data_IF_760285401905
#
_entry.id   IF_760285401905
#
_cell.length_a   1.000
_cell.length_b   1.000
_cell.length_c   1.000
_cell.angle_alpha   90.00
_cell.angle_beta   90.00
_cell.angle_gamma   90.00
#
_symmetry.space_group_name_H-M   'P 1'
#
loop_
_entity.id
_entity.type
_entity.pdbx_description
1 polymer ?
#
# COMPACT_ATOMS: atom_id res chain seq x y z
N UNK A 1 -2.53 9.33 27.21
CA UNK A 1 -3.88 9.07 27.15
C UNK A 1 -3.33 8.81 25.59
N UNK A 2 -3.90 7.72 24.65
CA UNK A 2 -3.26 8.14 23.15
C UNK A 2 -4.92 9.00 22.67
N UNK A 3 -3.96 9.59 21.68
CA UNK A 3 -5.81 10.00 21.36
C UNK A 3 -5.94 9.39 19.98
N UNK A 4 -5.14 8.49 19.31
CA UNK A 4 -5.81 7.86 18.06
C UNK A 4 -5.37 6.67 18.56
N UNK A 5 -6.23 5.39 17.61
CA UNK A 5 -6.63 4.46 18.12
C UNK A 5 -6.00 3.80 16.32
N UNK A 6 -5.83 3.78 15.52
CA UNK A 6 -5.41 3.53 14.58
C UNK A 6 -5.06 4.10 13.12
N UNK A 7 -5.20 3.72 12.10
CA UNK A 7 -5.50 4.66 10.80
C UNK A 7 -6.08 3.71 9.60
N UNK A 8 -7.18 4.91 9.04
CA UNK A 8 -7.83 3.93 8.31
C UNK A 8 -7.50 4.35 6.86
N UNK A 9 -7.08 3.54 5.78
CA UNK A 9 -6.55 4.37 4.15
C UNK A 9 -7.46 3.56 3.89
N UNK A 10 -8.36 4.15 2.69
CA UNK A 10 -9.24 4.25 1.78
C UNK A 10 -9.24 4.49 0.36
N UNK A 11 -8.87 3.34 -0.12
CA UNK A 11 -8.46 3.50 -1.93
C UNK A 11 -9.67 3.40 -2.66
N UNK A 12 -9.06 4.60 -3.46
CA UNK A 12 -10.82 4.03 -4.73
C UNK A 12 -9.98 3.35 -6.11
N UNK A 13 -11.08 2.61 -6.41
CA UNK A 13 -11.04 1.73 -7.31
C UNK A 13 -12.05 1.90 -8.37
N UNK A 14 -11.33 1.23 -9.24
CA UNK A 14 -12.41 1.29 -10.80
C UNK A 14 -13.47 -0.12 -11.12
N UNK A 15 -12.75 -0.69 -9.92
CA UNK A 15 -12.97 -2.57 -9.76
C UNK A 15 -13.13 -3.13 -8.32
N UNK A 16 -13.65 -2.16 -7.75
CA UNK A 16 -13.77 -2.68 -6.18
C UNK A 16 -13.79 -4.31 -6.20
N UNK A 17 -14.23 -4.72 -6.52
CA UNK A 17 -14.10 -6.23 -6.11
C UNK A 17 -13.34 -6.84 -6.39
N UNK A 18 -12.56 -6.83 -7.71
CA UNK A 18 -11.51 -7.23 -8.13
C UNK A 18 -10.41 -7.29 -7.52
N UNK A 19 -10.01 -5.88 -6.79
CA UNK A 19 -8.88 -5.51 -5.67
C UNK A 19 -9.05 -5.91 -4.70
N UNK A 20 -10.93 -5.87 -3.87
CA UNK A 20 -10.92 -6.95 -2.43
C UNK A 20 -10.50 -8.02 -2.58
N UNK A 21 -10.73 -8.70 -4.22
CA UNK A 21 -10.23 -10.39 -4.03
C UNK A 21 -8.84 -10.50 -4.15
N UNK A 22 -8.08 -9.17 -4.74
CA UNK A 22 -6.37 -9.22 -5.02
C UNK A 22 -6.43 -9.12 -2.92
N UNK A 23 -6.45 -8.29 -2.54
CA UNK A 23 -5.94 -8.12 -1.41
C UNK A 23 -6.12 -9.45 -0.07
N UNK A 24 -7.18 -9.99 -0.75
CA UNK A 24 -7.76 -11.51 -0.18
C UNK A 24 -6.82 -12.56 -0.57
N UNK A 25 -6.39 -12.56 -1.75
CA UNK A 25 -5.83 -14.02 -2.30
C UNK A 25 -4.72 -13.82 -2.45
N UNK A 26 -3.93 -12.56 -2.87
CA UNK A 26 -2.56 -12.17 -3.51
C UNK A 26 -2.15 -12.10 -2.33
N UNK A 27 -2.61 -11.42 -1.47
CA UNK A 27 -1.93 -10.62 -0.40
C UNK A 27 -1.76 -11.32 1.08
N UNK A 28 -2.87 -12.31 1.21
CA UNK A 28 -3.05 -13.08 2.41
C UNK A 28 -3.97 -11.78 3.57
N UNK A 29 -4.34 -11.13 3.25
CA UNK A 29 -5.19 -10.09 4.08
C UNK A 29 -6.36 -10.64 4.54
N UNK A 30 -6.50 -10.14 6.56
CA UNK A 30 -7.61 -10.82 6.83
C UNK A 30 -8.54 -9.44 6.96
N UNK A 31 -9.63 -9.52 6.48
CA UNK A 31 -10.97 -8.73 6.41
C UNK A 31 -12.28 -9.34 7.49
N UNK A 32 -13.07 -8.11 8.15
CA UNK A 32 -14.06 -8.64 8.20
C UNK A 32 -15.32 -7.78 7.27
N UNK A 33 -16.64 -8.29 7.16
CA UNK A 33 -17.60 -8.06 6.15
C UNK A 33 -18.39 -7.14 6.74
N UNK A 34 -18.17 -5.35 6.98
CA UNK A 34 -19.64 -4.89 8.00
C UNK A 34 -20.65 -4.95 6.84
N UNK A 35 -20.98 -5.71 5.90
CA UNK A 35 -22.67 -5.52 4.96
C UNK A 35 -22.37 -5.90 3.55
N UNK A 36 -22.92 -6.53 3.35
CA UNK A 36 -23.39 -6.82 1.73
C UNK A 36 -22.05 -6.69 0.97
N UNK A 37 -20.93 -7.45 1.44
CA UNK A 37 -19.21 -7.52 0.77
C UNK A 37 -18.85 -6.51 0.96
N UNK A 38 -18.67 -5.54 1.47
CA UNK A 38 -17.82 -4.42 2.00
C UNK A 38 -17.44 -4.79 3.18
N UNK A 39 -15.70 -4.71 2.33
CA UNK A 39 -14.43 -5.76 3.41
C UNK A 39 -13.59 -4.80 3.56
N UNK A 40 -13.20 -4.74 5.18
CA UNK A 40 -12.24 -3.78 5.46
C UNK A 40 -11.07 -4.59 6.28
N UNK A 41 -9.70 -4.38 5.62
CA UNK A 41 -8.88 -5.10 5.92
C UNK A 41 -7.74 -4.95 6.87
N UNK A 42 -7.32 -5.73 8.02
CA UNK A 42 -6.22 -5.59 8.73
C UNK A 42 -4.95 -5.41 7.77
N UNK A 43 -4.24 -4.74 8.38
CA UNK A 43 -2.91 -3.84 7.71
C UNK A 43 -1.94 -4.29 9.24
N UNK A 44 -0.67 -4.35 8.03
CA UNK A 44 0.29 -4.34 8.85
C UNK A 44 0.87 -3.45 9.72
N UNK A 45 1.62 -3.15 10.72
CA UNK A 45 1.93 -2.35 11.22
C UNK A 45 1.99 -1.02 9.88
N UNK A 46 2.17 0.44 10.45
CA UNK A 46 2.51 0.96 9.64
C UNK A 46 3.45 2.37 9.93
N UNK A 47 3.88 2.89 9.40
CA UNK A 47 4.61 4.42 9.79
C UNK A 47 4.12 5.66 8.58
N UNK A 48 4.26 6.69 8.91
CA UNK A 48 4.23 7.88 8.51
C UNK A 48 5.09 9.11 8.14
N UNK A 49 5.11 9.75 7.01
CA UNK A 49 6.30 10.30 6.46
C UNK A 49 5.58 11.70 5.83
N UNK A 50 6.15 13.13 6.10
CA UNK A 50 5.35 13.89 5.79
C UNK A 50 6.36 14.68 4.61
N UNK A 51 6.02 14.49 3.28
CA UNK A 51 7.03 15.26 2.08
C UNK A 51 6.62 16.90 1.74
N UNK A 52 7.23 17.42 1.53
CA UNK A 52 6.90 18.76 0.59
C UNK A 52 6.02 18.77 -0.41
N UNK A 53 5.16 19.67 -0.35
CA UNK A 53 4.58 19.26 -1.37
C UNK A 53 5.09 20.26 -3.09
N UNK A 54 5.18 19.31 -3.86
CA UNK A 54 6.41 19.72 -5.11
C UNK A 54 5.65 18.82 -6.87
N UNK A 55 6.36 18.78 -7.64
CA UNK A 55 6.03 18.72 -8.62
C UNK A 55 6.10 16.71 -9.08
N UNK A 56 4.96 16.49 -8.49
CA UNK A 56 4.82 15.10 -8.81
C UNK A 56 4.04 14.76 -7.29
N UNK A 57 3.69 15.25 -6.89
CA UNK A 57 2.71 15.06 -5.42
C UNK A 57 1.76 14.33 -5.94
N UNK A 58 0.83 13.64 -5.08
CA UNK A 58 -0.26 13.19 -5.66
C UNK A 58 -1.52 14.32 -5.35
N UNK A 59 -2.48 14.54 -6.10
CA UNK A 59 -3.39 15.25 -6.04
C UNK A 59 -4.25 14.74 -4.42
N UNK A 60 -4.87 16.09 -4.46
CA UNK A 60 -6.07 15.94 -2.98
C UNK A 60 -7.00 14.72 -3.11
N UNK A 61 -6.81 13.59 -2.28
CA UNK A 61 -7.64 12.58 -1.99
C UNK A 61 -9.21 13.05 -1.52
N UNK A 62 -9.92 14.00 -2.26
CA UNK A 62 -11.09 14.46 -1.53
C UNK A 62 -10.89 15.96 -0.91
N UNK A 63 -12.06 16.85 -0.93
CA UNK A 63 -12.16 18.34 -1.01
C UNK A 63 -11.67 18.38 0.11
N UNK A 64 -10.71 19.23 0.43
CA UNK A 64 -9.92 19.41 1.33
C UNK A 64 -9.02 18.46 2.40
N UNK A 65 -8.74 17.48 1.48
CA UNK A 65 -8.13 16.17 1.68
C UNK A 65 -6.99 16.26 1.71
N UNK A 66 -5.80 15.68 2.04
CA UNK A 66 -4.32 15.33 1.93
C UNK A 66 -4.50 14.45 0.71
N UNK A 67 -3.40 14.57 0.47
CA UNK A 67 -2.64 13.53 -0.66
C UNK A 67 -1.62 12.80 -0.80
N UNK A 68 -2.21 11.75 -1.02
CA UNK A 68 -0.96 10.43 -0.19
C UNK A 68 -0.72 9.33 -1.13
N UNK A 69 0.76 8.94 -1.15
CA UNK A 69 0.99 7.64 -1.98
C UNK A 69 1.09 6.78 -0.06
N UNK A 70 0.38 5.28 -1.18
CA UNK A 70 0.42 4.31 -0.35
C UNK A 70 1.87 3.16 -0.71
N UNK A 71 2.43 3.06 0.01
CA UNK A 71 3.31 1.87 -0.27
C UNK A 71 3.15 0.80 0.98
N UNK A 72 3.27 -0.69 0.42
CA UNK A 72 3.47 -2.01 1.21
C UNK A 72 4.89 -2.13 1.50
N UNK A 73 5.39 -2.45 2.57
CA UNK A 73 6.67 -2.21 2.75
C UNK A 73 7.14 -3.76 2.77
N UNK A 74 8.67 -4.11 2.77
CA UNK A 74 9.25 -5.72 2.76
C UNK A 74 10.00 -5.54 2.76
N UNK A 75 11.52 -6.84 2.85
CA UNK A 75 12.40 -6.47 3.83
C UNK A 75 13.08 -6.86 2.15
N UNK A 76 12.81 -8.00 1.64
CA UNK A 76 13.68 -8.04 0.27
C UNK A 76 13.14 -7.88 -0.89
N UNK A 77 13.08 -6.58 -1.85
CA UNK A 77 12.01 -6.57 -2.86
C UNK A 77 12.48 -7.14 -3.69
N UNK A 78 13.32 -8.23 -4.55
CA UNK A 78 13.58 -9.28 -5.20
C UNK A 78 12.81 -10.35 -4.97
N UNK A 79 12.86 -10.73 -3.59
CA UNK A 79 12.50 -12.20 -3.38
C UNK A 79 10.57 -12.00 -3.31
N UNK A 80 10.48 -10.61 -2.95
CA UNK A 80 8.66 -10.40 -2.60
C UNK A 80 8.29 -10.48 -4.11
N UNK A 81 9.20 -9.65 -5.35
CA UNK A 81 8.63 -9.94 -6.40
C UNK A 81 8.64 -10.72 -7.27
N UNK A 82 9.75 -12.08 -7.22
CA UNK A 82 10.12 -13.38 -7.44
C UNK A 82 8.11 -14.42 -6.89
N UNK A 83 8.37 -14.07 -5.66
CA UNK A 83 6.75 -14.55 -4.89
C UNK A 83 5.58 -14.18 -5.75
N UNK A 84 5.23 -13.03 -5.46
CA UNK A 84 3.72 -12.16 -6.70
C UNK A 84 4.59 -12.75 -8.14
N UNK A 85 5.19 -13.25 -8.51
CA UNK A 85 5.71 -13.38 -10.00
C UNK A 85 4.97 -15.19 -10.44
N UNK A 86 5.16 -16.11 -8.94
CA UNK A 86 4.81 -17.17 -8.73
C UNK A 86 3.06 -17.31 -8.08
N UNK A 87 2.17 -15.93 -8.17
CA UNK A 87 1.22 -16.12 -7.73
C UNK A 87 0.64 -14.98 -9.22
N UNK A 88 1.44 -15.28 -10.43
CA UNK A 88 0.65 -14.36 -11.51
C UNK A 88 0.79 -12.50 -11.67
N UNK A 89 1.54 -11.88 -10.60
CA UNK A 89 1.52 -10.62 -10.23
C UNK A 89 3.12 -10.68 -11.18
N UNK A 90 2.82 -9.44 -11.88
CA UNK A 90 4.22 -8.90 -12.42
C UNK A 90 4.26 -7.56 -12.26
N UNK A 91 5.27 -7.58 -11.26
CA UNK A 91 5.51 -5.88 -11.06
C UNK A 91 6.31 -5.11 -11.89
N UNK A 92 6.27 -3.98 -11.55
CA UNK A 92 7.22 -2.94 -12.38
C UNK A 92 8.73 -3.25 -11.75
N UNK A 93 9.33 -2.48 -12.84
CA UNK A 93 11.20 -2.00 -13.23
C UNK A 93 11.37 -1.35 -11.32
N UNK A 94 12.11 -2.12 -11.11
CA UNK A 94 12.89 -1.58 -9.73
C UNK A 94 13.49 -0.62 -9.69
N UNK A 95 13.48 0.67 -9.16
CA UNK A 95 14.02 2.05 -9.25
C UNK A 95 14.66 2.27 -7.74
N UNK A 96 15.79 2.49 -7.74
CA UNK A 96 16.42 2.61 -6.62
C UNK A 96 16.56 4.13 -5.91
N UNK A 97 16.50 4.65 -4.72
CA UNK A 97 15.97 5.74 -4.28
C UNK A 97 16.76 6.04 -2.75
N UNK A 98 17.67 7.45 -2.43
CA UNK A 98 17.74 7.33 -1.29
C UNK A 98 17.28 6.86 -0.34
N UNK A 99 15.73 6.54 -0.03
CA UNK A 99 15.30 6.04 0.93
C UNK A 99 14.65 4.41 0.43
N UNK A 100 15.27 3.72 0.12
CA UNK A 100 15.11 2.22 -0.26
C UNK A 100 14.96 1.99 -2.13
N UNK A 101 14.84 0.61 -2.07
CA UNK A 101 14.52 0.16 -3.75
C UNK A 101 12.40 -0.16 -3.62
N UNK A 102 12.38 0.50 -4.72
CA UNK A 102 10.50 0.65 -5.21
C UNK A 102 10.22 0.13 -6.23
N UNK A 103 9.26 -0.66 -6.22
CA UNK A 103 9.02 -0.93 -7.50
C UNK A 103 7.07 -0.34 -7.79
N UNK A 104 6.34 -0.67 -8.47
CA UNK A 104 4.84 -1.00 -8.44
C UNK A 104 4.33 -2.12 -8.46
N UNK A 105 3.48 -2.34 -8.06
CA UNK A 105 2.21 -3.86 -7.36
C UNK A 105 0.95 -3.03 -8.32
N UNK A 106 0.67 -3.85 -9.33
CA UNK A 106 -0.47 -3.56 -9.81
C UNK A 106 -1.46 -4.23 -9.36
N UNK A 107 -2.64 -3.52 -9.68
CA UNK A 107 -3.96 -3.94 -8.80
C UNK A 107 -4.58 -4.15 -10.53
N UNK A 108 -5.41 -5.30 -10.02
CA UNK A 108 -6.56 -5.71 -11.27
C UNK A 108 -7.12 -4.65 -11.66
N UNK A 109 -8.04 -3.46 -10.95
CA UNK A 109 -8.84 -2.65 -11.32
C UNK A 109 -7.30 -1.75 -12.41
N UNK A 110 -6.33 -1.82 -12.34
CA UNK A 110 -5.32 -1.02 -13.11
C UNK A 110 -4.22 0.49 -13.14
N UNK A 111 -5.08 0.43 -11.19
CA UNK A 111 -3.90 0.93 -10.75
C UNK A 111 -3.03 0.59 -10.30
N UNK A 112 -2.24 0.80 -9.12
CA UNK A 112 -1.06 0.41 -8.84
C UNK A 112 -0.66 0.85 -6.61
N UNK A 113 -0.33 -0.13 -6.44
CA UNK A 113 0.58 0.32 -4.93
C UNK A 113 1.71 0.56 -5.36
N UNK A 114 2.29 1.21 -4.43
CA UNK A 114 3.68 1.02 -4.43
C UNK A 114 4.19 -0.16 -3.13
N UNK A 115 5.39 -0.76 -3.68
CA UNK A 115 6.17 -1.91 -2.96
C UNK A 115 7.27 -1.27 -2.57
N UNK A 116 8.20 -1.46 -1.38
CA UNK A 116 9.36 -0.97 -1.71
C UNK A 116 10.13 -1.81 0.08
N UNK A 117 11.35 -1.83 -0.50
CA UNK A 117 12.23 -2.43 0.46
C UNK A 117 13.01 -0.79 1.29
N UNK A 118 12.61 -0.63 2.67
CA UNK A 118 13.51 0.33 3.12
C UNK A 118 14.63 0.51 3.24
N UNK A 119 15.25 1.21 2.95
CA UNK A 119 16.93 1.35 2.94
C UNK A 119 17.36 2.33 4.29
N UNK A 120 16.17 3.13 5.14
CA UNK A 120 16.35 3.92 5.98
C UNK A 120 15.34 3.57 7.57
N UNK A 121 16.40 3.97 8.83
CA UNK A 121 15.06 3.35 10.25
C UNK A 121 14.05 3.33 9.93
N UNK A 122 13.58 2.07 9.99
CA UNK A 122 12.04 2.24 9.89
C UNK A 122 11.19 2.72 11.58
N UNK A 123 9.80 3.14 11.55
CA UNK A 123 8.97 3.65 12.61
C UNK A 123 7.66 2.56 13.35
N UNK A 124 8.09 1.67 12.66
CA UNK A 124 7.38 0.26 12.88
C UNK A 124 7.16 -0.08 14.20
N UNK A 125 5.95 -0.32 14.72
CA UNK A 125 5.69 -0.40 16.33
C UNK A 125 6.02 0.73 16.89
N UNK A 126 6.37 1.84 16.84
CA UNK A 126 6.52 3.11 17.73
C UNK A 126 5.70 3.57 18.17
N UNK A 127 4.53 3.26 19.10
CA UNK A 127 3.29 3.74 19.19
C UNK A 127 3.07 3.60 20.65
#
# INVERSE_FOLDING_TARGET
>A
MKLTMGVHVLLYSSDADADRAFLAKVLDLKSVDVGGGWLIFGLPPAEMAVHPTDAGAPPASGPGMIGAHVYLMCDDVQATIAALAKKGVECGPVHTERWGLRTALPLPSGSALGLYQPTHPTALGMV
#
